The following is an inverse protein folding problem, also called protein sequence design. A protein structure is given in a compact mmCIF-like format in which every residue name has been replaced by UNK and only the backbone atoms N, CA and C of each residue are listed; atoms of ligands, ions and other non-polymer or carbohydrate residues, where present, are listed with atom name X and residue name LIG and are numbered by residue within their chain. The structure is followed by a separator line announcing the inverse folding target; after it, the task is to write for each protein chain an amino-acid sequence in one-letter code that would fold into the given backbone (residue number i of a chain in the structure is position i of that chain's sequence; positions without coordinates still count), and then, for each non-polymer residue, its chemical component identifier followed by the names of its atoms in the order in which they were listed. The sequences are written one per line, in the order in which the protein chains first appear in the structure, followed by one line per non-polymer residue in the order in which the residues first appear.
data_IF_162544015672
#
_entry.id   IF_162544015672
#
_cell.length_a   1.000
_cell.length_b   1.000
_cell.length_c   1.000
_cell.angle_alpha   90.00
_cell.angle_beta   90.00
_cell.angle_gamma   90.00
#
_symmetry.space_group_name_H-M   'P 1'
#
loop_
_entity.id
_entity.type
_entity.pdbx_description
1 polymer ?
#
# COMPACT_ATOMS: atom_id res chain seq x y z
N UNK A 1 8.65 5.66 -2.90
CA UNK A 1 7.30 6.40 -4.41
C UNK A 1 8.84 5.62 -5.54
N UNK A 2 8.15 4.81 -6.43
CA UNK A 2 8.27 4.34 -7.80
C UNK A 2 8.11 5.18 -8.92
N UNK A 3 8.73 5.42 -9.58
CA UNK A 3 8.12 5.75 -11.45
C UNK A 3 8.15 4.54 -12.04
N UNK A 4 6.88 4.19 -12.73
CA UNK A 4 7.05 3.22 -13.55
C UNK A 4 5.73 3.66 -14.27
N UNK A 5 5.89 3.10 -15.80
CA UNK A 5 4.70 3.26 -16.88
C UNK A 5 4.05 4.44 -17.07
N UNK A 6 5.08 5.67 -16.71
CA UNK A 6 4.71 6.82 -16.91
C UNK A 6 3.65 7.34 -15.69
N UNK A 7 3.88 6.81 -14.25
CA UNK A 7 3.22 7.08 -13.20
C UNK A 7 3.93 7.25 -11.93
N UNK A 8 4.07 7.79 -11.35
CA UNK A 8 4.53 8.00 -9.91
C UNK A 8 3.60 7.08 -9.30
N UNK A 9 4.38 5.62 -8.17
CA UNK A 9 3.47 4.69 -7.41
C UNK A 9 3.91 4.98 -5.76
N UNK A 10 2.93 4.96 -5.41
CA UNK A 10 3.02 5.51 -4.03
C UNK A 10 2.81 4.31 -2.60
N UNK A 11 3.00 3.83 -2.44
CA UNK A 11 2.90 2.42 -0.72
C UNK A 11 2.65 3.59 0.60
N UNK A 12 2.17 3.91 1.15
CA UNK A 12 1.90 4.98 2.30
C UNK A 12 1.41 4.46 3.27
N UNK A 13 2.19 4.36 4.82
CA UNK A 13 1.02 3.69 5.75
C UNK A 13 -0.04 4.78 6.13
N UNK A 14 -1.16 3.91 5.53
CA UNK A 14 -2.47 4.03 6.48
C UNK A 14 -2.29 4.26 7.99
N UNK A 15 -3.12 4.32 8.96
CA UNK A 15 -2.66 4.51 10.37
C UNK A 15 -4.79 5.13 10.57
N UNK A 16 -5.22 3.62 11.30
CA UNK A 16 -6.52 3.85 11.65
C UNK A 16 -7.54 2.64 11.55
N UNK A 17 -8.32 2.82 12.93
CA UNK A 17 -9.01 1.81 13.10
C UNK A 17 -9.85 2.30 13.89
N UNK A 18 -10.86 1.13 14.61
CA UNK A 18 -11.91 1.69 15.63
C UNK A 18 -11.06 1.93 16.93
N UNK A 19 -12.13 2.86 17.69
CA UNK A 19 -11.61 2.93 18.57
C UNK A 19 -11.09 1.90 20.00
N UNK A 20 -9.58 2.32 20.30
CA UNK A 20 -9.24 1.66 21.37
C UNK A 20 -8.68 0.58 20.53
N UNK A 21 -8.45 0.35 19.10
CA UNK A 21 -7.34 -0.36 18.22
C UNK A 21 -6.69 0.39 17.11
N UNK A 22 -5.67 0.58 17.61
CA UNK A 22 -4.75 1.45 16.34
C UNK A 22 -4.08 -0.12 15.24
N UNK A 23 -4.54 0.14 14.27
CA UNK A 23 -4.19 -0.82 13.34
C UNK A 23 -3.63 -0.18 12.33
N UNK A 24 -2.27 -0.29 11.53
CA UNK A 24 -1.53 0.53 10.43
C UNK A 24 -2.15 -0.81 9.77
N UNK A 25 -1.88 -0.08 8.20
CA UNK A 25 -2.54 -0.78 6.54
C UNK A 25 -1.37 0.33 5.69
N UNK A 26 -1.37 -0.91 4.54
CA UNK A 26 -0.59 -0.26 3.15
C UNK A 26 -1.55 0.41 2.42
N UNK A 27 -1.82 1.44 1.73
CA UNK A 27 -2.68 2.19 0.81
C UNK A 27 -0.87 2.41 0.20
N UNK A 28 -2.26 2.55 -1.32
CA UNK A 28 -1.87 2.67 -2.62
C UNK A 28 -2.26 3.91 -3.12
N UNK A 29 -1.44 4.47 -3.93
CA UNK A 29 -2.07 5.86 -4.73
C UNK A 29 -0.79 6.17 -5.77
N UNK A 30 -1.40 6.56 -7.18
CA UNK A 30 -0.97 6.91 -8.36
C UNK A 30 -0.83 8.39 -8.78
N UNK A 31 0.06 8.48 -9.33
CA UNK A 31 0.06 10.07 -9.80
C UNK A 31 0.64 10.07 -11.00
N UNK A 32 0.30 11.18 -12.02
CA UNK A 32 1.19 11.21 -13.04
C UNK A 32 2.19 12.63 -13.22
N UNK A 33 1.64 13.48 -12.09
CA UNK A 33 2.36 14.25 -12.04
C UNK A 33 3.29 15.63 -10.68
N UNK A 34 3.27 13.99 -9.88
CA UNK A 34 3.69 13.93 -8.47
C UNK A 34 2.83 14.80 -7.49
N UNK A 35 1.54 15.49 -7.73
CA UNK A 35 0.99 16.66 -7.33
C UNK A 35 -0.10 16.57 -7.01
N UNK A 36 -1.26 15.50 -7.88
CA UNK A 36 -1.85 15.18 -7.28
C UNK A 36 -2.30 13.63 -7.50
N UNK A 37 -2.96 13.09 -6.51
CA UNK A 37 -2.86 11.63 -6.51
C UNK A 37 -4.36 10.76 -6.38
N UNK A 38 -4.00 10.35 -7.06
CA UNK A 38 -5.75 9.02 -7.17
C UNK A 38 -5.01 7.64 -6.38
N UNK A 39 -5.98 7.77 -5.78
CA UNK A 39 -5.98 7.04 -4.49
C UNK A 39 -6.11 5.34 -4.79
N UNK A 40 -7.10 5.30 -6.30
CA UNK A 40 -7.81 3.63 -6.73
C UNK A 40 -8.86 3.66 -5.85
N UNK A 41 -9.49 2.42 -5.88
CA UNK A 41 -11.07 2.26 -5.59
C UNK A 41 -10.97 0.16 -5.45
N UNK A 42 -10.18 -0.29 -5.26
CA UNK A 42 -9.65 -2.01 -5.07
C UNK A 42 -10.79 -2.40 -4.09
N UNK A 43 -10.98 -4.19 -4.46
CA UNK A 43 -11.65 -4.40 -3.22
C UNK A 43 -10.51 -5.81 -2.79
N UNK A 44 -9.40 -5.32 -2.90
CA UNK A 44 -8.19 -6.15 -2.13
C UNK A 44 -8.57 -6.32 -0.60
N UNK A 45 -8.74 -5.03 -0.25
CA UNK A 45 -8.90 -5.43 1.92
C UNK A 45 -10.62 -4.94 2.08
N UNK A 46 -10.81 -5.67 2.45
CA UNK A 46 -12.57 -4.95 3.38
C UNK A 46 -11.95 -3.83 4.46
N UNK A 47 -12.84 -3.06 4.31
CA UNK A 47 -12.69 -1.94 5.24
C UNK A 47 -14.32 -1.33 5.43
N UNK A 48 -14.64 -1.99 7.45
CA UNK A 48 -15.80 -1.58 7.15
C UNK A 48 -16.61 -0.04 6.39
N UNK A 49 -17.41 0.14 6.00
CA UNK A 49 -18.35 1.11 5.68
C UNK A 49 -17.71 1.39 4.34
N UNK A 50 -15.93 1.02 3.90
CA UNK A 50 -15.53 1.32 2.24
C UNK A 50 -15.30 -0.11 1.94
N UNK A 51 -15.65 -0.92 1.12
CA UNK A 51 -15.25 -2.27 0.59
C UNK A 51 -14.63 -1.89 -0.70
N UNK A 52 -14.92 -0.90 -1.33
CA UNK A 52 -13.58 -0.19 -2.15
C UNK A 52 -12.91 0.76 -1.52
N UNK A 53 -11.74 0.61 -1.74
CA UNK A 53 -10.66 2.11 -0.70
C UNK A 53 -9.37 1.44 -1.83
N UNK A 54 -8.36 2.14 -0.79
CA UNK A 54 -6.89 2.00 -1.58
C UNK A 54 -6.52 1.17 -1.24
N UNK A 55 -6.57 0.33 0.32
CA UNK A 55 -5.54 -0.64 1.17
C UNK A 55 -5.24 -1.72 0.55
N UNK A 56 -4.11 -1.93 0.16
CA UNK A 56 -3.21 -2.98 -0.41
C UNK A 56 -2.80 -3.97 0.62
N UNK A 57 -2.70 -4.01 1.66
CA UNK A 57 -2.17 -4.61 3.09
C UNK A 57 -3.14 -4.14 4.51
N UNK A 58 -3.18 -5.38 5.05
CA UNK A 58 -3.91 -5.01 6.75
C UNK A 58 -3.78 -6.15 7.48
N UNK A 59 -3.05 -6.30 8.47
CA UNK A 59 -2.68 -6.77 9.40
C UNK A 59 -3.62 -7.33 10.25
N UNK A 60 -5.11 -8.36 10.01
CA UNK A 60 -6.01 -8.48 11.00
C UNK A 60 -5.75 -9.50 12.25
N UNK A 61 -4.75 -9.86 11.98
CA UNK A 61 -4.23 -10.72 13.19
C UNK A 61 -3.75 -10.43 14.14
N UNK A 62 -3.38 -8.99 13.64
CA UNK A 62 -2.72 -8.11 15.44
C UNK A 62 -3.80 -7.46 16.02
N UNK A 63 -4.03 -7.99 17.15
CA UNK A 63 -5.05 -7.08 17.75
C UNK A 63 -4.69 -6.20 18.43
N UNK A 64 -4.01 -5.96 18.74
CA UNK A 64 -2.76 -4.84 18.93
C UNK A 64 -1.43 -4.15 18.87
N UNK A 65 -1.93 -3.16 18.26
CA UNK A 65 -0.44 -2.17 17.71
C UNK A 65 0.48 -2.63 17.07
N UNK A 66 0.61 -3.55 16.42
CA UNK A 66 1.76 -3.57 15.61
C UNK A 66 2.03 -2.62 14.41
N UNK A 67 2.85 -1.75 14.78
CA UNK A 67 3.31 -0.66 13.24
C UNK A 67 3.94 -1.50 12.32
N UNK A 68 3.39 -1.64 11.59
CA UNK A 68 4.00 -2.07 9.68
C UNK A 68 4.90 -0.87 9.71
N UNK A 69 5.78 -1.62 9.55
CA UNK A 69 6.95 0.07 9.25
C UNK A 69 6.85 0.38 7.81
N UNK A 70 7.33 1.74 7.91
CA UNK A 70 7.16 1.74 6.29
C UNK A 70 7.86 1.24 5.47
N UNK A 71 6.91 0.73 4.35
CA UNK A 71 7.04 -0.73 3.34
C UNK A 71 7.22 0.17 1.99
N UNK A 72 8.81 -0.43 1.62
CA UNK A 72 8.71 0.02 0.12
C UNK A 72 8.37 -0.63 -1.15
N UNK A 73 8.68 -0.55 -2.46
CA UNK A 73 8.12 -1.24 -3.41
C UNK A 73 9.42 -1.19 -4.00
N UNK A 74 10.08 -2.16 -4.55
CA UNK A 74 11.48 -1.37 -5.17
C UNK A 74 10.95 -2.52 -6.53
N UNK A 75 11.71 -1.99 -7.54
CA UNK A 75 11.80 -2.43 -9.55
C UNK A 75 12.95 -3.17 -9.11
N UNK A 76 13.19 -4.75 -9.40
CA UNK A 76 14.32 -5.32 -9.43
C UNK A 76 14.57 -5.46 -11.42
N UNK A 77 14.95 -4.37 -11.66
CA UNK A 77 15.47 -4.80 -13.24
C UNK A 77 16.46 -5.73 -13.74
N UNK A 78 17.02 -6.61 -12.50
CA UNK A 78 17.41 -8.00 -12.59
C UNK A 78 16.48 -9.51 -12.73
N UNK A 79 15.25 -9.00 -12.19
CA UNK A 79 14.16 -10.12 -12.48
C UNK A 79 13.79 -10.20 -13.81
N UNK A 80 14.33 -11.20 -14.44
CA UNK A 80 13.93 -11.67 -16.00
C UNK A 80 12.26 -11.73 -16.30
N UNK A 81 11.37 -12.15 -15.35
CA UNK A 81 10.16 -12.60 -15.04
C UNK A 81 9.42 -10.70 -14.86
N UNK A 82 8.75 -10.55 -15.79
CA UNK A 82 8.17 -9.29 -15.57
C UNK A 82 7.12 -9.54 -14.24
N UNK A 83 6.29 -10.33 -14.04
CA UNK A 83 5.26 -10.78 -12.72
C UNK A 83 5.85 -10.77 -11.49
N UNK A 84 7.44 -10.75 -11.59
CA UNK A 84 7.89 -11.00 -9.97
C UNK A 84 9.08 -9.60 -9.38
N UNK A 85 8.87 -8.84 -10.48
CA UNK A 85 10.17 -7.69 -11.03
C UNK A 85 10.07 -6.58 -9.71
N UNK A 86 8.55 -6.97 -8.82
CA UNK A 86 7.94 -6.03 -8.19
C UNK A 86 8.31 -6.72 -6.88
N UNK A 87 9.01 -5.96 -5.72
CA UNK A 87 10.14 -6.27 -4.51
C UNK A 87 9.28 -6.20 -3.50
N UNK A 88 8.70 -5.99 -2.30
CA UNK A 88 8.06 -5.74 -0.94
C UNK A 88 8.98 -6.02 -0.42
N UNK A 89 9.66 -4.81 0.35
CA UNK A 89 11.05 -4.64 1.01
C UNK A 89 10.06 -3.81 2.51
N UNK A 90 9.84 -5.16 3.52
CA UNK A 90 9.75 -4.55 5.05
C UNK A 90 10.77 -5.14 6.01
N UNK A 91 10.84 -4.40 7.33
CA UNK A 91 11.72 -4.28 7.98
C UNK A 91 10.88 -4.52 9.55
#
# INVERSE_FOLDING_TARGET
MLWHADAFHMWYLGAGGPPGRYQSSICYASSRDGLRWNRGDFDHVTYPGAPRNNLVFRDERAPEVRRTHPMTVLLDAAEPDPARRFKFVAF
#
